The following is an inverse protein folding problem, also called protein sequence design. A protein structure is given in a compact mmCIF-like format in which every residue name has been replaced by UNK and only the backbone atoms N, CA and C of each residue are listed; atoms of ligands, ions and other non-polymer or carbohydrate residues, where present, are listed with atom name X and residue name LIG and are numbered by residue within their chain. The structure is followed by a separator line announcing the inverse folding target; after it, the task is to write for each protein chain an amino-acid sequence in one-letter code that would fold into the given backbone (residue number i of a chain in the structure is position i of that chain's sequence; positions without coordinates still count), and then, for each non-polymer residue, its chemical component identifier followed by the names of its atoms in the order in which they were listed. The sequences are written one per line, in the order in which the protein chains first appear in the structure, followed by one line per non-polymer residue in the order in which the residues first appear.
data_IF_643222011243
#
_entry.id   IF_643222011243
#
_cell.length_a   1.000
_cell.length_b   1.000
_cell.length_c   1.000
_cell.angle_alpha   90.00
_cell.angle_beta   90.00
_cell.angle_gamma   90.00
#
_symmetry.space_group_name_H-M   'P 1'
#
loop_
_entity.id
_entity.type
_entity.pdbx_description
1 polymer ?
#
# COMPACT_ATOMS: atom_id res chain seq x y z
N UNK A 1 17.91 10.05 13.15
CA UNK A 1 17.52 8.90 12.89
C UNK A 1 17.97 8.78 11.01
N UNK A 2 18.34 7.38 11.06
CA UNK A 2 18.86 7.38 9.57
C UNK A 2 17.69 6.51 9.01
N UNK A 3 17.08 7.44 8.03
CA UNK A 3 15.65 7.26 7.20
C UNK A 3 16.35 6.31 5.72
N UNK A 4 16.25 5.12 5.71
CA UNK A 4 16.63 4.57 4.32
C UNK A 4 15.01 4.08 3.75
N UNK A 5 15.06 4.76 1.75
CA UNK A 5 13.97 4.12 0.93
C UNK A 5 14.60 3.13 -0.23
N UNK A 6 13.95 2.24 0.15
CA UNK A 6 14.57 1.13 -0.85
C UNK A 6 13.71 1.26 -2.21
N UNK A 7 13.77 0.91 -3.37
CA UNK A 7 12.70 0.51 -4.61
C UNK A 7 13.16 -0.71 -5.06
N UNK A 8 11.94 -1.88 -4.91
CA UNK A 8 12.00 -2.81 -5.73
C UNK A 8 11.15 -2.99 -6.59
N UNK A 9 12.03 -3.61 -8.18
CA UNK A 9 11.21 -3.52 -9.02
C UNK A 9 10.04 -4.74 -9.27
N UNK A 10 10.43 -5.83 -8.92
CA UNK A 10 9.55 -6.95 -8.40
C UNK A 10 10.08 -7.37 -6.92
N UNK A 11 9.21 -6.82 -6.12
CA UNK A 11 8.76 -8.07 -4.70
C UNK A 11 9.01 -9.58 -4.88
N UNK A 12 9.01 -10.51 -5.61
CA UNK A 12 9.08 -11.42 -5.67
C UNK A 12 8.54 -12.30 -4.02
N UNK A 13 8.90 -12.90 -3.59
CA UNK A 13 8.49 -13.48 -2.23
C UNK A 13 8.93 -12.48 -1.55
N UNK A 14 9.50 -11.32 -1.48
CA UNK A 14 9.63 -10.60 -0.14
C UNK A 14 11.01 -11.02 0.13
N UNK A 15 11.87 -11.56 -0.46
CA UNK A 15 13.40 -12.18 0.36
C UNK A 15 14.16 -11.15 0.57
N UNK A 16 14.46 -9.79 -0.48
CA UNK A 16 15.14 -8.61 -0.21
C UNK A 16 14.81 -7.51 0.52
N UNK A 17 13.26 -7.50 0.80
CA UNK A 17 12.49 -6.52 2.02
C UNK A 17 13.04 -7.41 2.85
N UNK A 18 12.94 -8.80 3.61
CA UNK A 18 13.17 -9.56 4.35
C UNK A 18 15.19 -9.21 4.71
N UNK A 19 15.60 -8.82 3.70
CA UNK A 19 17.25 -8.96 3.47
C UNK A 19 17.28 -6.98 4.79
N UNK A 20 16.24 -6.16 3.53
CA UNK A 20 16.38 -4.92 4.67
C UNK A 20 15.93 -4.60 5.96
N UNK A 21 15.03 -5.53 5.67
CA UNK A 21 14.39 -4.93 7.07
C UNK A 21 15.32 -5.77 8.78
N UNK A 22 15.88 -6.85 8.10
CA UNK A 22 16.85 -7.65 9.23
C UNK A 22 18.13 -6.81 9.73
N UNK A 23 18.39 -5.89 8.29
CA UNK A 23 19.98 -5.15 8.07
C UNK A 23 19.19 -3.81 8.87
N UNK A 24 18.42 -3.41 9.31
CA UNK A 24 17.92 -2.58 10.05
C UNK A 24 18.29 -2.10 11.19
N UNK A 25 19.14 -0.91 11.49
CA UNK A 25 19.93 -0.79 12.55
C UNK A 25 18.54 -0.58 13.60
N UNK A 26 19.06 -0.51 14.85
CA UNK A 26 17.97 -0.20 16.21
C UNK A 26 17.42 0.75 15.90
N UNK A 27 17.89 1.62 16.16
CA UNK A 27 17.25 3.15 14.93
C UNK A 27 16.80 3.66 13.88
N UNK A 28 16.74 3.02 12.89
CA UNK A 28 16.96 2.99 11.48
C UNK A 28 14.89 2.78 11.23
N UNK A 29 14.49 3.45 10.32
CA UNK A 29 13.51 3.90 9.61
C UNK A 29 13.79 3.13 8.18
N UNK A 30 12.92 2.28 8.02
CA UNK A 30 13.07 1.23 6.35
C UNK A 30 11.57 1.67 5.82
N UNK A 31 11.80 2.80 4.62
CA UNK A 31 10.01 2.53 3.44
C UNK A 31 10.83 1.84 2.43
N UNK A 32 10.27 1.01 2.39
CA UNK A 32 10.22 -0.56 1.42
C UNK A 32 9.29 -0.05 0.15
N UNK A 33 9.85 0.65 -1.56
CA UNK A 33 8.45 0.06 -2.25
C UNK A 33 8.81 -0.99 -3.15
N UNK A 34 8.10 -1.73 -3.21
CA UNK A 34 7.66 -2.81 -4.11
C UNK A 34 6.62 -2.93 -5.32
N UNK A 35 7.35 -3.33 -6.70
CA UNK A 35 6.17 -3.34 -7.93
C UNK A 35 5.81 -4.88 -7.84
N UNK A 36 4.76 -5.37 -7.71
CA UNK A 36 4.59 -6.68 -8.12
C UNK A 36 3.04 -6.62 -8.96
N UNK A 37 3.46 -7.79 -10.08
CA UNK A 37 2.35 -7.42 -10.91
C UNK A 37 0.53 -7.80 -10.56
N UNK A 38 0.60 -8.96 -8.95
CA UNK A 38 -0.04 -9.55 -8.09
C UNK A 38 0.40 -9.79 -6.65
N UNK A 39 -0.26 -9.74 -5.60
CA UNK A 39 0.08 -10.09 -5.04
C UNK A 39 0.05 -11.40 -4.29
N UNK A 40 1.83 -11.82 -3.94
CA UNK A 40 1.62 -12.94 -3.72
C UNK A 40 1.22 -13.97 -2.57
N UNK A 41 0.98 -15.49 -1.99
CA UNK A 41 0.49 -15.57 -1.43
C UNK A 41 1.26 -15.39 -0.14
N UNK A 42 0.46 -14.96 0.89
CA UNK A 42 1.20 -14.62 2.33
C UNK A 42 2.50 -16.14 3.09
N UNK A 43 1.98 -17.36 2.24
CA UNK A 43 2.52 -18.52 2.67
C UNK A 43 3.95 -18.50 2.15
N UNK A 44 3.76 -17.66 0.79
CA UNK A 44 5.50 -17.96 0.29
C UNK A 44 6.47 -17.02 1.17
N UNK A 45 6.33 -16.53 2.54
CA UNK A 45 7.14 -15.19 3.36
C UNK A 45 7.58 -16.38 3.85
N UNK A 46 8.70 -16.70 3.77
CA UNK A 46 9.40 -18.19 4.28
C UNK A 46 10.57 -17.15 5.71
N UNK A 47 9.70 -16.35 6.51
CA UNK A 47 10.61 -15.72 7.76
C UNK A 47 10.32 -15.57 9.23
N UNK A 48 10.91 -15.46 10.46
CA UNK A 48 10.81 -15.10 11.50
C UNK A 48 9.89 -14.05 11.55
N UNK A 49 10.48 -12.96 11.27
CA UNK A 49 9.69 -11.35 11.46
C UNK A 49 8.77 -11.70 10.42
N UNK A 50 8.39 -12.88 9.48
CA UNK A 50 7.50 -12.57 8.58
C UNK A 50 6.00 -13.26 9.08
N UNK A 51 5.87 -13.58 10.38
CA UNK A 51 4.54 -13.58 11.33
C UNK A 51 3.60 -12.16 11.59
N UNK A 52 4.54 -11.15 11.55
CA UNK A 52 3.85 -10.00 11.71
C UNK A 52 3.39 -9.51 9.94
N UNK A 53 4.45 -9.54 9.71
CA UNK A 53 3.59 -9.30 8.23
C UNK A 53 2.36 -10.42 7.10
N UNK A 54 2.71 -11.26 7.72
CA UNK A 54 1.85 -12.53 7.02
C UNK A 54 0.12 -12.30 8.24
N UNK A 55 0.07 -11.59 9.36
CA UNK A 55 -0.62 -10.81 9.90
C UNK A 55 -1.87 -9.53 9.04
N UNK A 56 -0.84 -9.18 8.54
CA UNK A 56 -1.13 -7.69 7.66
C UNK A 56 -1.03 -7.62 6.30
N UNK A 57 -0.90 -9.14 5.46
CA UNK A 57 -0.93 -9.37 4.20
C UNK A 57 -2.07 -8.79 3.68
N UNK A 58 -2.17 -8.01 2.43
CA UNK A 58 -2.68 -7.11 1.74
C UNK A 58 -4.02 -8.55 1.05
N UNK A 59 -5.05 -8.61 0.40
CA UNK A 59 -5.71 -8.94 -0.41
C UNK A 59 -5.24 -9.00 -1.53
N UNK A 60 -5.20 -9.62 -3.01
CA UNK A 60 -4.97 -9.96 -4.14
C UNK A 60 -5.54 -8.62 -5.10
N UNK A 61 -5.62 -6.92 -4.68
CA UNK A 61 -6.41 -6.20 -5.35
C UNK A 61 -5.32 -5.31 -6.03
N UNK A 62 -5.56 -4.37 -7.32
CA UNK A 62 -4.67 -3.46 -7.79
C UNK A 62 -4.84 -2.23 -6.52
N UNK A 63 -3.67 -2.28 -7.15
CA UNK A 63 -3.26 -0.98 -6.22
C UNK A 63 -2.07 -0.12 -5.15
N UNK A 64 -2.12 0.27 -4.33
CA UNK A 64 -1.24 0.49 -3.59
C UNK A 64 -1.69 -0.01 -1.96
N UNK A 65 -0.43 -0.43 -1.79
CA UNK A 65 -1.06 -1.50 -0.44
C UNK A 65 0.48 -0.84 0.36
N UNK A 66 0.12 0.00 1.54
CA UNK A 66 0.71 -0.04 2.94
C UNK A 66 0.46 -0.46 3.84
N UNK A 67 1.45 -1.14 4.44
CA UNK A 67 1.69 -2.10 5.79
C UNK A 67 2.98 -1.41 6.54
N UNK A 68 2.14 -0.97 8.06
CA UNK A 68 3.13 -0.81 8.91
C UNK A 68 3.45 -2.15 9.81
N UNK A 69 4.72 -1.96 9.95
CA UNK A 69 5.35 -3.42 10.80
C UNK A 69 6.38 -2.42 11.63
N UNK A 70 6.86 -3.12 12.52
CA UNK A 70 7.65 -2.96 13.70
C UNK A 70 7.17 -1.32 13.93
N UNK A 71 6.71 -1.19 14.84
CA UNK A 71 5.35 -0.03 15.62
C UNK A 71 6.30 1.19 14.55
N UNK A 72 6.03 0.98 12.94
CA UNK A 72 5.87 2.38 12.21
C UNK A 72 7.42 2.32 11.80
N UNK A 73 8.11 1.65 12.37
CA UNK A 73 10.16 1.83 11.92
C UNK A 73 10.28 0.75 10.46
N UNK A 74 9.07 0.23 9.99
CA UNK A 74 9.39 -0.47 8.75
C UNK A 74 7.61 -0.25 7.93
N UNK A 75 7.87 0.46 6.65
CA UNK A 75 6.70 0.76 6.03
C UNK A 75 7.32 -0.54 4.72
N UNK A 76 6.30 -1.15 4.60
CA UNK A 76 6.30 -1.58 2.73
C UNK A 76 4.92 -1.37 1.86
N UNK A 77 5.45 -0.48 1.12
CA UNK A 77 4.13 -0.42 0.04
C UNK A 77 4.53 -0.91 -1.14
N UNK A 78 3.29 -1.94 -1.02
CA UNK A 78 2.87 -3.25 -2.54
C UNK A 78 2.62 -2.82 -3.34
N UNK A 79 2.81 -2.31 -4.04
CA UNK A 79 2.10 -1.12 -5.59
C UNK A 79 1.96 -3.05 -6.74
N UNK A 80 0.73 -2.88 -6.49
CA UNK A 80 0.23 -3.82 -7.15
C UNK A 80 -0.15 -3.52 -8.68
N UNK A 81 0.24 -3.99 -9.62
CA UNK A 81 -0.17 -3.65 -10.75
C UNK A 81 1.02 -3.72 -12.18
N UNK A 82 0.77 -3.37 -13.17
CA UNK A 82 1.58 -3.20 -14.17
C UNK A 82 3.09 -2.37 -13.92
N UNK A 83 3.99 -2.61 -14.24
CA UNK A 83 5.28 -1.50 -13.61
C UNK A 83 5.27 -0.49 -14.28
N UNK A 84 4.69 0.03 -15.30
CA UNK A 84 4.64 1.38 -16.44
C UNK A 84 3.72 1.85 -16.40
N UNK A 85 2.22 1.52 -15.53
CA UNK A 85 0.95 2.15 -14.26
C UNK A 85 1.94 2.52 -13.79
N UNK A 86 2.51 1.67 -12.63
CA UNK A 86 2.37 1.72 -10.66
C UNK A 86 3.62 2.78 -10.56
N UNK A 87 4.73 2.73 -11.33
CA UNK A 87 6.07 3.42 -11.37
C UNK A 87 6.13 4.67 -11.49
N UNK A 88 5.36 5.71 -12.34
CA UNK A 88 5.10 6.93 -12.21
C UNK A 88 4.09 7.58 -11.36
N UNK A 89 3.61 6.67 -10.97
CA UNK A 89 2.96 7.26 -9.60
C UNK A 89 3.51 7.52 -8.03
N UNK A 90 5.12 6.53 -8.41
CA UNK A 90 5.29 6.99 -7.23
C UNK A 90 6.42 8.66 -6.88
N UNK A 91 5.77 8.77 -5.72
CA UNK A 91 6.50 9.78 -5.42
C UNK A 91 7.74 9.97 -4.22
N UNK A 92 8.82 9.76 -4.43
CA UNK A 92 9.77 9.32 -3.83
C UNK A 92 11.73 10.01 -3.70
N UNK A 93 11.70 10.04 -2.51
CA UNK A 93 13.68 10.19 -2.92
C UNK A 93 14.41 8.71 -2.40
N UNK A 94 14.76 7.79 -3.32
CA UNK A 94 14.94 6.52 -2.83
C UNK A 94 16.65 6.84 -2.94
N UNK A 95 16.66 5.84 -1.74
CA UNK A 95 18.44 5.58 -1.14
C UNK A 95 18.96 4.08 -2.33
N UNK A 96 18.15 3.35 -2.36
CA UNK A 96 18.51 2.05 -2.67
C UNK A 96 17.33 1.77 -3.88
N UNK A 97 18.14 1.01 -5.13
CA UNK A 97 17.09 -0.21 -6.33
C UNK A 97 17.40 -1.05 -6.49
N UNK A 98 16.66 -2.03 -6.32
CA UNK A 98 16.53 -3.10 -7.08
C UNK A 98 15.75 -3.58 -8.35
N UNK A 99 16.95 -4.01 -8.95
CA UNK A 99 16.13 -4.13 -10.28
C UNK A 99 16.20 -5.18 -11.26
N UNK A 100 15.22 -5.62 -11.63
CA UNK A 100 14.99 -7.15 -11.72
C UNK A 100 15.68 -7.22 -13.65
N UNK A 101 16.20 -7.86 -13.93
CA UNK A 101 16.29 -8.51 -15.39
C UNK A 101 15.36 -8.48 -16.23
N UNK A 102 13.82 -8.26 -16.03
CA UNK A 102 12.75 -7.98 -16.74
C UNK A 102 12.71 -6.44 -16.75
N UNK A 103 13.28 -5.79 -16.25
CA UNK A 103 12.96 -4.13 -16.26
C UNK A 103 13.16 -3.50 -17.66
N UNK A 104 12.39 -3.06 -18.05
CA UNK A 104 12.21 -2.09 -19.22
C UNK A 104 12.95 -1.32 -19.47
N UNK A 105 14.42 -0.93 -20.28
CA UNK A 105 15.32 0.08 -20.75
C UNK A 105 14.42 1.44 -20.76
N UNK A 106 13.05 1.39 -21.53
CA UNK A 106 12.44 2.87 -21.39
C UNK A 106 12.30 3.18 -19.97
N UNK A 107 12.22 2.61 -19.01
CA UNK A 107 11.48 3.20 -17.65
C UNK A 107 13.14 3.34 -16.75
N UNK A 108 13.98 3.57 -17.45
CA UNK A 108 15.30 3.42 -16.22
C UNK A 108 15.21 5.30 -16.34
N UNK A 109 14.69 6.00 -17.03
CA UNK A 109 14.38 7.29 -16.63
C UNK A 109 13.68 7.77 -15.18
N UNK A 110 12.89 7.34 -15.14
CA UNK A 110 11.78 6.77 -14.18
C UNK A 110 13.11 6.66 -12.89
N UNK A 111 13.51 5.56 -12.38
CA UNK A 111 14.36 5.11 -11.35
C UNK A 111 15.20 6.75 -11.37
N UNK A 112 16.21 6.96 -12.42
CA UNK A 112 16.44 8.65 -11.95
C UNK A 112 16.09 9.60 -11.89
N UNK A 113 14.66 9.95 -11.75
CA UNK A 113 14.03 10.87 -11.38
C UNK A 113 13.68 10.59 -9.98
N UNK A 114 13.95 9.66 -9.07
CA UNK A 114 13.70 9.10 -8.27
C UNK A 114 14.78 9.08 -6.68
N UNK A 115 15.69 9.05 -7.75
CA UNK A 115 17.25 8.50 -7.19
C UNK A 115 17.67 9.95 -5.94
N UNK A 116 18.00 9.37 -4.68
CA UNK A 116 19.26 10.86 -4.24
C UNK A 116 20.40 10.65 -4.77
N UNK A 117 21.25 11.82 -5.06
CA UNK A 117 22.71 11.45 -4.95
C UNK A 117 23.31 10.59 -4.28
N UNK A 118 24.00 9.58 -4.95
CA UNK A 118 25.14 8.78 -4.44
C UNK A 118 24.13 7.62 -4.14
N UNK A 119 22.54 7.80 -4.67
CA UNK A 119 21.79 6.01 -4.64
C UNK A 119 22.45 4.89 -5.36
N UNK A 120 22.40 3.89 -4.56
CA UNK A 120 22.83 2.94 -4.95
C UNK A 120 21.93 1.79 -6.14
N UNK A 121 22.06 1.32 -6.64
CA UNK A 121 21.27 0.29 -7.68
C UNK A 121 22.26 -1.27 -8.03
N UNK A 122 21.57 -1.97 -7.92
CA UNK A 122 21.60 -3.21 -8.12
C UNK A 122 20.60 -3.90 -9.20
N UNK A 123 21.45 -4.07 -10.22
CA UNK A 123 19.95 -5.03 -11.51
C UNK A 123 20.82 -6.48 -12.06
N UNK A 124 19.52 -7.31 -11.51
CA UNK A 124 19.89 -8.53 -11.98
C UNK A 124 20.16 -8.82 -13.43
N UNK A 125 21.45 -9.36 -13.89
CA UNK A 125 21.59 -10.18 -15.33
C UNK A 125 20.77 -9.31 -16.44
N UNK A 126 21.17 -7.43 -16.11
CA UNK A 126 20.82 -6.92 -17.28
C UNK A 126 20.75 -6.92 -18.37
N UNK A 127 19.93 -6.76 -19.46
CA UNK A 127 20.83 -6.79 -21.22
C UNK A 127 21.39 -6.05 -21.15
N UNK A 128 22.34 -5.61 -22.36
CA UNK A 128 22.73 -4.22 -22.75
C UNK A 128 21.89 -3.22 -22.78
N UNK A 129 20.83 -3.22 -23.40
CA UNK A 129 19.78 -2.09 -23.42
C UNK A 129 19.75 -1.51 -22.08
N UNK A 130 19.22 -2.46 -21.06
CA UNK A 130 19.16 -1.98 -19.94
C UNK A 130 20.76 -1.44 -19.39
N UNK A 131 21.39 -1.78 -19.35
CA UNK A 131 22.64 -0.88 -18.77
C UNK A 131 23.20 0.25 -19.61
N UNK A 132 22.98 0.14 -20.99
CA UNK A 132 23.12 1.92 -21.79
C UNK A 132 22.00 2.60 -20.90
N UNK A 133 20.41 2.21 -20.99
CA UNK A 133 19.93 3.04 -20.08
C UNK A 133 20.18 3.85 -19.11
N UNK A 134 20.58 3.16 -18.56
CA UNK A 134 20.92 3.22 -16.83
C UNK A 134 22.09 4.29 -16.67
N UNK A 135 23.27 3.57 -17.46
CA UNK A 135 24.01 4.44 -18.29
C UNK A 135 23.44 6.09 -17.97
N UNK A 136 22.72 5.99 -19.12
CA UNK A 136 22.36 7.31 -19.96
C UNK A 136 21.47 8.20 -18.93
N UNK A 137 20.80 8.01 -17.90
CA UNK A 137 19.87 8.14 -17.10
C UNK A 137 20.89 8.76 -15.53
N UNK A 138 22.22 8.09 -16.01
CA UNK A 138 23.49 8.71 -14.98
C UNK A 138 23.36 8.39 -13.80
N UNK A 139 23.56 6.71 -13.87
CA UNK A 139 23.85 5.76 -12.83
C UNK A 139 25.43 5.73 -13.54
N UNK A 140 26.22 5.44 -12.58
CA UNK A 140 27.45 4.92 -12.89
C UNK A 140 27.57 3.53 -12.88
N UNK A 141 27.59 2.53 -13.69
CA UNK A 141 27.57 1.49 -13.99
C UNK A 141 28.49 0.61 -13.45
N UNK A 142 28.85 -1.06 -12.93
CA UNK A 142 29.73 -1.48 -12.87
C UNK A 142 29.80 -3.10 -13.01
N UNK A 143 30.33 -3.87 -13.65
CA UNK A 143 29.78 -5.40 -13.38
C UNK A 143 29.80 -6.08 -11.84
N UNK A 144 29.62 -6.98 -11.80
CA UNK A 144 29.95 -7.29 -10.09
C UNK A 144 30.34 -8.93 -11.05
N UNK A 145 31.10 -9.13 -10.71
CA UNK A 145 32.50 -10.00 -10.60
C UNK A 145 31.63 -11.64 -10.54
N UNK A 146 31.32 -12.53 -11.51
CA UNK A 146 30.82 -13.33 -11.41
C UNK A 146 29.48 -13.99 -11.13
N UNK A 147 28.55 -13.14 -10.93
CA UNK A 147 27.29 -13.05 -10.95
C UNK A 147 26.67 -12.55 -12.50
N UNK A 148 27.06 -11.92 -13.03
CA UNK A 148 26.21 -10.99 -14.71
C UNK A 148 25.49 -9.84 -14.35
N UNK A 149 25.57 -9.41 -12.98
CA UNK A 149 24.92 -8.32 -12.75
C UNK A 149 25.34 -7.21 -12.70
N UNK A 150 24.61 -6.27 -12.32
CA UNK A 150 25.35 -5.04 -12.34
C UNK A 150 25.26 -3.91 -11.07
N UNK A 151 26.22 -3.50 -10.57
CA UNK A 151 26.20 -2.26 -9.37
C UNK A 151 26.38 -1.16 -9.63
N UNK A 152 25.42 -0.04 -9.34
CA UNK A 152 25.49 1.21 -10.14
C UNK A 152 25.17 2.50 -8.96
N UNK A 153 25.97 3.76 -9.05
CA UNK A 153 25.63 4.58 -8.09
C UNK A 153 25.26 5.81 -9.15
N UNK A 154 24.42 6.79 -8.61
CA UNK A 154 23.75 7.84 -9.12
C UNK A 154 24.64 8.64 -8.80
N UNK A 155 24.71 8.91 -9.96
CA UNK A 155 26.14 10.37 -9.79
C UNK A 155 25.88 11.51 -11.58
N UNK A 156 24.48 11.65 -11.21
CA UNK A 156 24.12 12.80 -11.97
C UNK A 156 24.53 14.35 -11.29
N UNK A 157 25.52 14.80 -12.79
CA UNK A 157 25.57 16.12 -12.66
C UNK A 157 24.07 17.61 -12.68
N UNK A 158 22.97 16.94 -13.00
CA UNK A 158 22.31 17.53 -13.03
C UNK A 158 21.91 18.30 -11.73
N UNK A 159 21.33 19.35 -11.89
CA UNK A 159 20.86 20.15 -10.40
C UNK A 159 19.18 19.68 -9.47
N UNK A 160 19.54 18.32 -8.41
CA UNK A 160 18.38 17.73 -8.04
C UNK A 160 17.67 19.36 -7.22
N UNK A 161 16.17 19.43 -7.47
CA UNK A 161 15.01 20.04 -6.62
C UNK A 161 15.97 19.85 -4.47
N UNK A 162 16.26 20.92 -4.47
CA UNK A 162 16.56 20.65 -2.98
C UNK A 162 15.68 20.21 -2.00
N UNK A 163 16.29 19.40 -1.20
CA UNK A 163 15.21 18.54 -0.31
C UNK A 163 14.41 19.54 0.45
N UNK A 164 13.13 19.68 0.73
CA UNK A 164 12.60 20.80 1.84
C UNK A 164 13.29 20.94 2.89
N UNK A 165 12.95 21.64 3.66
CA UNK A 165 14.02 21.88 5.29
C UNK A 165 13.00 20.83 5.83
N UNK A 166 13.74 20.49 6.94
CA UNK A 166 12.94 19.83 7.93
C UNK A 166 11.96 20.53 8.78
N UNK A 167 10.28 19.71 8.60
CA UNK A 167 9.00 20.53 9.16
C UNK A 167 9.88 20.13 10.78
N UNK A 168 8.76 21.82 11.24
CA UNK A 168 8.92 21.66 12.92
C UNK A 168 7.65 20.97 12.47
N UNK A 169 8.03 19.64 13.26
CA UNK A 169 6.93 18.87 13.70
C UNK A 169 5.87 18.76 14.96
N UNK A 170 5.18 19.84 14.52
CA UNK A 170 4.42 20.73 15.31
C UNK A 170 2.58 20.54 15.25
N UNK A 171 1.45 19.74 14.90
CA UNK A 171 0.66 20.17 14.49
C UNK A 171 -0.63 20.28 15.06
N UNK A 172 -1.45 21.29 14.82
CA UNK A 172 -2.97 21.26 15.51
C UNK A 172 -3.71 20.80 14.81
N UNK A 173 -4.65 20.13 15.37
CA UNK A 173 -5.85 19.25 14.85
C UNK A 173 -7.39 19.81 15.14
N UNK A 174 -8.04 20.22 14.61
CA UNK A 174 -9.51 20.98 14.77
C UNK A 174 -10.33 20.37 14.42
N UNK A 175 -11.11 19.56 15.49
CA UNK A 175 -11.99 18.03 15.88
C UNK A 175 -11.59 16.73 16.07
N UNK A 176 -12.42 16.19 16.88
CA UNK A 176 -12.13 14.92 17.58
C UNK A 176 -12.97 13.86 17.21
N UNK A 177 -13.59 14.26 15.68
CA UNK A 177 -14.03 12.75 15.17
C UNK A 177 -13.01 11.99 14.73
N UNK A 178 -13.52 11.00 13.51
CA UNK A 178 -12.55 10.20 13.13
C UNK A 178 -11.67 10.31 12.65
N UNK A 179 -12.02 11.42 11.32
CA UNK A 179 -10.89 11.68 10.71
C UNK A 179 -9.72 12.56 11.65
N UNK A 180 -10.25 13.02 12.44
CA UNK A 180 -9.17 14.08 13.55
C UNK A 180 -8.52 13.06 14.18
N UNK A 181 -9.00 12.86 15.10
CA UNK A 181 -8.61 11.43 15.75
C UNK A 181 -7.81 10.01 15.21
N UNK A 182 -7.59 10.09 13.98
CA UNK A 182 -6.96 8.95 12.93
C UNK A 182 -6.05 9.78 12.34
N UNK A 183 -6.21 11.43 12.44
CA UNK A 183 -4.71 12.24 11.67
C UNK A 183 -3.74 12.46 12.90
N UNK A 184 -4.81 12.66 14.41
CA UNK A 184 -3.29 12.65 15.36
C UNK A 184 -2.76 11.38 15.79
N UNK A 185 -3.28 10.33 15.54
CA UNK A 185 -2.75 8.89 16.03
C UNK A 185 -1.64 8.86 14.69
N UNK A 186 -1.76 9.43 13.62
CA UNK A 186 -0.59 9.05 12.66
C UNK A 186 0.65 10.32 12.96
N UNK A 187 0.39 11.86 13.07
CA UNK A 187 1.28 12.85 13.41
C UNK A 187 2.00 12.20 14.76
N UNK A 188 1.10 11.42 15.34
CA UNK A 188 1.86 11.53 17.11
C UNK A 188 2.85 10.00 17.12
N UNK A 189 2.45 8.83 16.30
CA UNK A 189 3.43 7.97 15.58
C UNK A 189 4.93 7.94 14.54
N UNK A 190 4.34 9.14 14.12
CA UNK A 190 5.35 9.75 13.41
C UNK A 190 6.21 10.69 13.57
N UNK A 191 5.91 10.98 15.20
CA UNK A 191 6.97 12.16 16.39
C UNK A 191 6.58 13.46 15.92
N UNK A 192 5.61 13.61 15.76
CA UNK A 192 4.54 14.98 15.85
C UNK A 192 3.99 15.43 17.36
N UNK A 193 4.31 16.30 17.76
CA UNK A 193 3.47 17.15 18.75
C UNK A 193 2.62 17.93 18.32
N UNK A 194 1.13 17.09 18.90
CA UNK A 194 -0.09 17.11 17.97
C UNK A 194 -1.00 17.96 19.08
N UNK A 195 -1.29 19.12 19.14
CA UNK A 195 -2.67 19.35 19.96
C UNK A 195 -3.74 19.17 19.28
N UNK A 196 -4.78 18.63 19.67
CA UNK A 196 -6.13 18.19 19.17
C UNK A 196 -6.96 19.20 19.96
N UNK A 197 -8.05 19.91 19.32
CA UNK A 197 -9.13 20.98 19.37
C UNK A 197 -9.97 20.43 19.32
N UNK A 198 -11.18 20.05 20.26
CA UNK A 198 -12.39 19.57 20.12
C UNK A 198 -13.07 20.94 20.74
N UNK A 199 -14.53 21.06 20.13
CA UNK A 199 -15.84 22.23 20.70
C UNK A 199 -16.61 21.90 21.74
N UNK A 200 -16.58 20.24 21.83
CA UNK A 200 -18.00 19.48 22.21
C UNK A 200 -17.21 19.02 23.83
N UNK A 201 -17.68 18.92 24.88
CA UNK A 201 -16.51 18.11 26.42
C UNK A 201 -16.21 16.99 26.02
N UNK A 202 -16.62 16.23 24.65
CA UNK A 202 -16.13 14.51 24.41
C UNK A 202 -16.11 14.71 23.13
N UNK A 203 -14.76 13.61 22.58
CA UNK A 203 -15.16 13.56 21.54
C UNK A 203 -16.20 13.00 20.76
N UNK A 204 -15.86 12.38 19.41
CA UNK A 204 -17.05 12.12 18.56
C UNK A 204 -18.41 12.56 18.66
N UNK A 205 -18.77 13.65 19.73
CA UNK A 205 -20.36 13.61 19.62
C UNK A 205 -21.56 14.39 18.31
N UNK A 206 -21.01 14.01 17.22
CA UNK A 206 -21.54 14.58 16.24
C UNK A 206 -21.83 13.49 15.10
N UNK A 207 -21.14 13.34 13.88
CA UNK A 207 -21.29 12.60 12.67
C UNK A 207 -20.58 11.13 12.97
N UNK A 208 -19.67 11.12 13.81
CA UNK A 208 -18.86 10.27 14.24
C UNK A 208 -19.28 9.49 15.76
N UNK A 209 -20.63 9.87 16.08
CA UNK A 209 -21.25 9.38 17.07
C UNK A 209 -21.95 8.47 17.02
N UNK A 210 -22.42 7.88 15.88
CA UNK A 210 -23.25 6.73 15.68
C UNK A 210 -23.26 5.49 16.11
N UNK A 211 -24.13 4.61 16.85
CA UNK A 211 -23.92 3.73 18.02
C UNK A 211 -23.50 2.52 16.63
N UNK A 212 -23.77 2.66 15.51
CA UNK A 212 -23.10 1.41 14.32
C UNK A 212 -22.65 2.35 12.91
N UNK A 213 -22.31 1.69 12.21
CA UNK A 213 -21.60 2.24 11.07
C UNK A 213 -21.30 1.00 10.03
N UNK A 214 -21.64 0.77 8.88
CA UNK A 214 -21.35 -0.04 8.02
C UNK A 214 -20.10 0.23 7.10
N UNK A 215 -19.24 -0.53 7.15
CA UNK A 215 -17.99 -0.24 6.57
C UNK A 215 -17.69 -1.20 5.47
N UNK A 216 -17.49 -0.56 4.01
CA UNK A 216 -17.83 -1.27 2.85
C UNK A 216 -16.99 -0.24 2.14
N UNK A 217 -15.78 -0.84 0.89
CA UNK A 217 -15.54 -0.09 -0.28
C UNK A 217 -16.65 0.62 -1.40
N UNK A 218 -16.27 1.28 -2.17
CA UNK A 218 -17.26 1.96 -3.11
C UNK A 218 -16.60 0.76 -4.41
N UNK A 219 -17.54 0.23 -5.62
CA UNK A 219 -17.21 -0.25 -6.30
C UNK A 219 -18.05 0.34 -7.57
N UNK A 220 -17.03 0.53 -8.71
CA UNK A 220 -17.76 0.25 -9.79
C UNK A 220 -17.35 -0.22 -11.17
N UNK A 221 -18.07 -0.21 -12.20
CA UNK A 221 -17.41 -0.66 -13.05
C UNK A 221 -16.45 -0.39 -13.85
N UNK A 222 -15.62 0.77 -13.73
CA UNK A 222 -15.04 1.90 -14.70
C UNK A 222 -13.96 1.84 -13.62
N UNK A 223 -13.67 1.57 -12.55
CA UNK A 223 -12.41 2.03 -11.45
C UNK A 223 -11.67 3.12 -11.64
N UNK A 224 -12.99 4.14 -11.53
CA UNK A 224 -13.39 5.70 -11.08
C UNK A 224 -12.21 5.86 -9.99
N UNK A 225 -11.90 7.29 -9.92
CA UNK A 225 -10.81 8.03 -8.87
C UNK A 225 -11.76 6.99 -7.46
N UNK A 226 -12.81 7.89 -7.02
CA UNK A 226 -13.97 7.28 -5.97
C UNK A 226 -13.31 5.88 -5.67
N UNK A 227 -13.38 4.96 -6.57
CA UNK A 227 -13.82 3.38 -6.77
C UNK A 227 -11.96 3.34 -6.10
N UNK A 228 -10.51 3.75 -6.39
CA UNK A 228 -9.30 2.97 -6.28
C UNK A 228 -9.00 3.76 -4.75
N UNK A 229 -9.26 5.27 -4.31
CA UNK A 229 -9.41 5.79 -3.44
C UNK A 229 -10.20 5.17 -2.18
N UNK A 230 -11.10 4.54 -2.78
CA UNK A 230 -12.10 3.80 -1.30
C UNK A 230 -11.88 2.17 -1.02
N UNK A 231 -11.52 1.67 -2.11
CA UNK A 231 -10.58 0.94 -2.05
C UNK A 231 -9.16 0.79 -1.76
N UNK A 232 -8.11 1.16 -1.55
CA UNK A 232 -7.26 1.68 -0.98
C UNK A 232 -7.26 2.05 0.48
N UNK A 233 -8.08 2.77 0.92
CA UNK A 233 -8.95 3.05 1.97
C UNK A 233 -9.42 1.92 2.92
N UNK A 234 -10.12 1.16 2.39
CA UNK A 234 -11.01 0.37 3.05
C UNK A 234 -9.81 -0.92 3.53
N UNK A 235 -9.23 -1.47 2.51
CA UNK A 235 -8.20 -2.57 2.68
C UNK A 235 -6.83 -1.62 3.81
N UNK A 236 -6.56 -0.49 3.82
CA UNK A 236 -5.83 -0.20 4.70
C UNK A 236 -6.49 -0.26 6.54
N UNK A 237 -7.65 0.50 6.30
CA UNK A 237 -8.23 0.65 7.87
C UNK A 237 -8.22 -0.64 8.28
N UNK A 238 -8.60 -1.64 7.16
CA UNK A 238 -8.97 -3.44 8.20
C UNK A 238 -7.30 -3.54 8.27
N UNK A 239 -6.34 -3.28 7.67
CA UNK A 239 -4.89 -3.72 8.52
C UNK A 239 -5.00 -3.18 9.91
N UNK A 240 -5.54 -2.01 9.59
CA UNK A 240 -5.06 -0.85 11.03
C UNK A 240 -5.93 -1.43 12.29
N UNK A 241 -6.90 -1.72 12.14
CA UNK A 241 -7.46 -2.47 12.71
C UNK A 241 -6.88 -3.82 13.67
N UNK A 242 -6.66 -4.43 12.52
CA UNK A 242 -6.01 -5.81 13.16
C UNK A 242 -5.07 -5.27 13.73
N UNK A 243 -4.53 -4.31 13.57
CA UNK A 243 -2.65 -3.66 13.92
C UNK A 243 -2.99 -3.20 15.78
N UNK A 244 -4.10 -2.26 15.49
CA UNK A 244 -4.56 -1.94 16.54
C UNK A 244 -5.09 -3.54 17.92
N UNK A 245 -5.60 -4.06 17.50
CA UNK A 245 -6.38 -5.15 18.43
C UNK A 245 -7.41 -6.28 17.67
N UNK A 246 -7.76 -5.18 16.92
CA UNK A 246 -9.23 -6.35 16.34
C UNK A 246 -10.27 -5.41 16.64
N UNK A 247 -11.72 -5.78 15.68
CA UNK A 247 -13.11 -5.27 15.57
C UNK A 247 -13.77 -6.09 16.63
N UNK A 248 -14.51 -6.20 18.16
CA UNK A 248 -14.99 -6.79 18.92
C UNK A 248 -14.37 -7.14 19.99
N UNK A 249 -12.68 -6.51 20.00
CA UNK A 249 -11.93 -6.75 21.19
C UNK A 249 -11.54 -5.28 21.32
N UNK A 250 -10.69 -4.27 21.08
CA UNK A 250 -10.55 -3.09 20.85
C UNK A 250 -11.40 -1.88 20.98
N UNK A 251 -12.28 -1.97 20.25
CA UNK A 251 -14.08 -1.60 19.78
C UNK A 251 -14.93 -2.41 19.87
N UNK A 252 -16.24 -1.75 19.87
CA UNK A 252 -17.70 -2.66 19.57
C UNK A 252 -17.66 -3.28 18.11
N UNK A 253 -18.10 -4.22 17.45
CA UNK A 253 -18.22 -4.49 16.27
C UNK A 253 -18.00 -5.65 15.61
N UNK A 254 -18.52 -5.75 14.91
CA UNK A 254 -18.26 -7.17 14.23
C UNK A 254 -18.06 -7.23 12.88
N UNK A 255 -16.91 -8.32 12.49
CA UNK A 255 -16.22 -8.65 10.79
C UNK A 255 -17.07 -9.33 10.35
N UNK A 256 -18.65 -8.81 9.99
CA UNK A 256 -19.62 -9.87 9.20
C UNK A 256 -19.62 -9.98 7.84
N UNK A 257 -19.33 -8.93 7.70
CA UNK A 257 -19.57 -8.77 5.79
C UNK A 257 -20.57 -7.65 6.17
N UNK A 258 -20.93 -7.19 5.00
CA UNK A 258 -21.98 -6.56 4.13
C UNK A 258 -22.27 -7.18 3.03
N UNK A 259 -23.57 -7.27 3.19
CA UNK A 259 -24.40 -7.67 1.57
C UNK A 259 -25.48 -6.30 1.63
N UNK A 260 -24.98 -5.88 0.03
CA UNK A 260 -25.92 -4.43 -0.76
C UNK A 260 -26.77 -5.42 -2.08
N UNK A 261 -27.89 -5.54 -1.06
CA UNK A 261 -28.88 -6.18 -2.51
C UNK A 261 -28.98 -5.40 -3.36
N UNK A 262 -29.37 -5.90 -4.61
CA UNK A 262 -29.90 -4.94 -5.88
C UNK A 262 -31.04 -4.70 -5.59
N UNK A 263 -31.37 -2.96 -5.99
CA UNK A 263 -32.62 -2.31 -5.71
C UNK A 263 -33.46 -3.14 -6.92
N UNK A 264 -33.06 -3.71 -7.86
CA UNK A 264 -34.38 -4.02 -9.35
C UNK A 264 -33.15 -4.94 -9.84
N UNK A 265 -33.60 -5.84 -10.83
CA UNK A 265 -33.37 -6.57 -11.97
C UNK A 265 -32.22 -5.84 -12.75
N UNK A 266 -32.43 -4.54 -13.45
CA UNK A 266 -31.46 -3.76 -14.18
C UNK A 266 -29.95 -3.45 -13.14
N UNK A 267 -30.74 -3.48 -11.90
CA UNK A 267 -29.31 -2.89 -10.70
C UNK A 267 -28.38 -3.86 -10.41
N UNK A 268 -29.10 -5.65 -10.58
CA UNK A 268 -28.75 -6.56 -9.87
C UNK A 268 -27.66 -7.02 -11.52
N UNK A 269 -27.64 -6.81 -12.57
CA UNK A 269 -27.33 -7.27 -14.17
C UNK A 269 -25.93 -5.94 -13.64
N UNK A 270 -26.31 -4.80 -13.23
CA UNK A 270 -24.80 -4.05 -13.05
C UNK A 270 -24.11 -4.42 -11.90
N UNK A 271 -24.39 -5.43 -11.02
CA UNK A 271 -23.82 -5.32 -10.11
C UNK A 271 -22.78 -6.46 -10.27
N UNK A 272 -23.69 -7.52 -11.09
CA UNK A 272 -22.95 -8.83 -11.27
C UNK A 272 -21.72 -8.22 -12.58
N UNK A 273 -21.94 -7.23 -13.33
CA UNK A 273 -20.73 -6.77 -14.74
C UNK A 273 -19.72 -6.70 -13.84
N UNK A 274 -19.48 -5.82 -12.67
CA UNK A 274 -18.79 -4.74 -11.64
C UNK A 274 -18.09 -6.26 -11.60
N UNK A 275 -18.35 -7.34 -10.50
CA UNK A 275 -17.92 -8.11 -10.12
C UNK A 275 -17.22 -8.97 -10.87
N UNK A 276 -17.82 -9.46 -12.27
CA UNK A 276 -17.07 -10.25 -13.24
C UNK A 276 -15.89 -9.49 -13.76
N UNK A 277 -16.30 -7.79 -14.09
CA UNK A 277 -15.36 -6.99 -14.67
C UNK A 277 -14.03 -7.07 -14.41
N UNK A 278 -13.62 -7.28 -13.02
CA UNK A 278 -12.27 -6.58 -12.45
C UNK A 278 -11.85 -7.55 -11.54
N UNK A 279 -12.72 -9.20 -11.35
CA UNK A 279 -12.55 -10.69 -11.26
C UNK A 279 -11.54 -10.59 -9.71
N UNK A 280 -11.88 -9.40 -8.72
CA UNK A 280 -11.09 -9.53 -7.22
C UNK A 280 -11.54 -11.09 -6.96
N UNK A 281 -10.82 -10.74 -5.74
CA UNK A 281 -10.70 -12.18 -4.47
C UNK A 281 -12.50 -11.85 -3.67
N UNK A 282 -12.75 -13.17 -3.66
CA UNK A 282 -13.86 -13.55 -3.34
C UNK A 282 -14.04 -12.97 -1.85
N UNK A 283 -12.74 -12.87 -0.99
CA UNK A 283 -12.57 -12.35 0.52
C UNK A 283 -12.93 -10.30 0.25
N UNK A 284 -13.13 -9.92 -0.82
CA UNK A 284 -13.17 -8.67 -1.20
C UNK A 284 -14.48 -7.95 -1.43
N UNK A 285 -14.80 -8.80 -2.32
CA UNK A 285 -16.37 -8.82 -3.27
C UNK A 285 -16.80 -10.53 -3.96
N UNK A 286 -18.00 -10.61 -3.53
CA UNK A 286 -18.70 -12.15 -4.79
C UNK A 286 -20.29 -11.46 -4.70
N UNK A 287 -20.57 -11.99 -6.10
CA UNK A 287 -21.93 -12.04 -6.18
C UNK A 287 -22.91 -13.31 -5.13
N UNK A 288 -23.89 -12.75 -4.76
CA UNK A 288 -24.82 -13.64 -4.31
C UNK A 288 -25.96 -13.84 -4.76
N UNK A 289 -26.68 -14.84 -5.38
CA UNK A 289 -28.10 -14.80 -6.17
C UNK A 289 -29.17 -14.63 -4.66
N UNK A 290 -29.92 -14.60 -5.44
CA UNK A 290 -31.35 -14.42 -4.37
C UNK A 290 -31.51 -15.17 -2.98
N UNK A 291 -31.59 -16.36 -3.86
CA UNK A 291 -31.71 -17.95 -2.57
C UNK A 291 -30.53 -17.55 -1.60
N UNK A 292 -28.96 -17.36 -1.85
CA UNK A 292 -27.57 -17.49 -1.42
C UNK A 292 -27.91 -16.16 -0.27
N UNK A 293 -28.31 -15.09 -0.81
CA UNK A 293 -28.95 -13.94 -0.05
C UNK A 293 -29.75 -14.20 0.77
N UNK A 294 -30.91 -14.73 0.45
CA UNK A 294 -31.75 -15.37 1.72
C UNK A 294 -31.92 -16.18 2.40
N UNK A 295 -30.63 -17.14 2.01
CA UNK A 295 -29.99 -18.28 3.16
C UNK A 295 -29.28 -17.01 4.43
N UNK A 296 -28.44 -16.18 3.64
CA UNK A 296 -27.77 -15.69 4.53
C UNK A 296 -28.41 -14.39 5.20
N UNK A 297 -29.56 -14.00 5.22
CA UNK A 297 -29.95 -13.24 6.34
C UNK A 297 -31.06 -13.80 6.96
N UNK A 298 -31.21 -15.12 6.44
CA UNK A 298 -32.52 -15.92 7.18
C UNK A 298 -33.64 -15.65 6.88
N UNK A 299 -34.17 -15.24 5.37
CA UNK A 299 -35.68 -14.86 4.92
C UNK A 299 -35.61 -14.54 3.17
N UNK A 300 -36.20 -14.77 2.34
CA UNK A 300 -36.30 -14.65 0.90
C UNK A 300 -36.09 -13.22 0.97
N UNK A 301 -35.35 -12.83 -0.24
CA UNK A 301 -34.94 -11.45 -0.70
C UNK A 301 -35.66 -11.44 -2.27
N UNK A 302 -35.99 -10.40 -2.96
CA UNK A 302 -36.73 -9.75 -4.02
C UNK A 302 -35.47 -10.33 -5.00
N UNK A 303 -34.67 -9.78 -5.06
CA UNK A 303 -32.62 -10.11 -5.82
C UNK A 303 -31.68 -10.45 -4.94
N UNK A 304 -30.68 -10.76 -5.91
CA UNK A 304 -29.25 -11.29 -5.17
C UNK A 304 -28.42 -9.66 -4.81
N UNK A 305 -27.50 -9.71 -4.77
CA UNK A 305 -26.70 -8.57 -4.16
C UNK A 305 -25.27 -8.81 -4.22
N UNK A 306 -24.07 -7.96 -3.84
CA UNK A 306 -22.62 -8.55 -3.22
C UNK A 306 -22.65 -8.19 -2.13
#
# INVERSE_FOLDING_TARGET
MTRRVVLDTDFGHGERFMAEWHALPPQGVLHYLAVTPRVPSADTIVDTNGAQLRALWPLDVPGFHRILLDDGRVTLDLLVGALDAVLPQVAARVDAFHVDASFPASQARGLAKLAVLGATLHARAPDEALAWALTAAGFVCKAIEGTGDIGAVYQSRRPQPASPPEPVRRAIVIGAGVAGSAASHRFCASGWDVTLIERHAAPAQEASGNVAGIFMPLLSKDDNIPTRLSRAAYTFALREWRRLGGVGRVFDGASCGVLQLARDADHATVQQDVVAAWNYPEEYVRWLDAGAAGELLGGATPHGGW
#
